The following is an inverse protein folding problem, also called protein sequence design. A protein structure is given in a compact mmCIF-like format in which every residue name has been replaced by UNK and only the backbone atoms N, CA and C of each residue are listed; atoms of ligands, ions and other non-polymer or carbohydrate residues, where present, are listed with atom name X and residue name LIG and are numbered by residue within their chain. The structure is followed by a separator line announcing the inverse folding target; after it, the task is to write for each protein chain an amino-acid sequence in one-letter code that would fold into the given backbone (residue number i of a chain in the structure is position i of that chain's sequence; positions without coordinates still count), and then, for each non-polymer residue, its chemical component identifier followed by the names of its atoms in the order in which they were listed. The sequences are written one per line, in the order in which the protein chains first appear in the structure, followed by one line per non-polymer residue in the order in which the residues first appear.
data_IF_109421032246
#
_entry.id   IF_109421032246
#
_cell.length_a   1.000
_cell.length_b   1.000
_cell.length_c   1.000
_cell.angle_alpha   90.00
_cell.angle_beta   90.00
_cell.angle_gamma   90.00
#
_symmetry.space_group_name_H-M   'P 1'
#
loop_
_entity.id
_entity.type
_entity.pdbx_description
1 polymer ?
#
# COMPACT_ATOMS: atom_id res chain seq x y z
N UNK A 1 17.28 -11.60 1.97
CA UNK A 1 17.36 -10.24 2.64
C UNK A 1 17.59 -10.88 3.76
N UNK A 2 18.18 -10.06 4.53
CA UNK A 2 18.34 -9.44 6.14
C UNK A 2 16.96 -8.59 6.41
N UNK A 3 16.25 -9.31 7.62
CA UNK A 3 15.57 -8.53 8.54
C UNK A 3 15.48 -7.33 8.12
N UNK A 4 17.07 -6.32 8.79
CA UNK A 4 17.09 -5.19 8.69
C UNK A 4 17.40 -4.30 7.74
N UNK A 5 17.64 -5.10 5.88
CA UNK A 5 17.73 -4.54 5.05
C UNK A 5 16.15 -4.93 4.26
N UNK A 6 14.92 -5.11 4.96
CA UNK A 6 13.68 -5.55 4.56
C UNK A 6 13.00 -4.20 5.02
N UNK A 7 13.35 -4.04 6.56
CA UNK A 7 13.02 -3.00 7.18
C UNK A 7 12.97 -1.85 6.97
N UNK A 8 14.70 -1.06 6.16
CA UNK A 8 15.07 -0.26 5.49
C UNK A 8 13.87 0.12 4.21
N UNK A 9 14.30 -0.55 3.27
CA UNK A 9 13.32 -0.96 2.58
C UNK A 9 11.32 -0.42 2.55
N UNK A 10 10.72 -1.28 3.45
CA UNK A 10 9.56 -0.73 3.76
C UNK A 10 9.37 0.07 4.06
N UNK A 11 10.22 0.91 4.81
CA UNK A 11 10.33 2.53 5.13
C UNK A 11 10.26 3.01 3.98
N UNK A 12 11.26 3.38 3.24
CA UNK A 12 11.34 3.69 1.68
C UNK A 12 10.14 3.77 0.96
N UNK A 13 9.68 2.68 0.89
CA UNK A 13 8.87 1.76 -0.12
C UNK A 13 7.50 2.80 0.55
N UNK A 14 6.99 2.73 1.94
CA UNK A 14 5.68 3.10 2.77
C UNK A 14 6.37 5.40 2.47
N UNK A 15 7.02 5.93 2.42
CA UNK A 15 7.71 7.33 2.25
C UNK A 15 7.37 7.69 0.69
N UNK A 16 7.97 6.69 -0.26
CA UNK A 16 7.31 7.04 -1.49
C UNK A 16 5.76 7.12 -1.70
N UNK A 17 5.64 5.96 -1.44
CA UNK A 17 3.76 5.66 -1.44
C UNK A 17 2.73 7.10 -0.64
N UNK A 18 3.49 7.68 0.62
CA UNK A 18 2.71 8.61 0.85
C UNK A 18 3.51 9.77 0.38
N UNK A 19 3.94 10.41 -0.09
CA UNK A 19 4.37 11.23 -0.89
C UNK A 19 3.53 11.14 -2.46
N UNK A 20 2.94 10.06 -2.76
CA UNK A 20 2.54 9.92 -3.87
C UNK A 20 0.96 10.11 -3.55
N UNK A 21 0.58 9.65 -2.33
CA UNK A 21 -0.99 9.50 -2.44
C UNK A 21 -0.88 11.17 -1.95
N UNK A 22 0.16 11.51 -1.14
CA UNK A 22 -0.69 13.34 -0.74
C UNK A 22 -0.36 14.26 -2.23
N UNK A 23 0.54 13.68 -3.20
CA UNK A 23 0.19 14.29 -4.61
C UNK A 23 -1.20 14.23 -5.81
N UNK A 24 -1.45 12.98 -5.34
CA UNK A 24 -2.76 12.13 -5.86
C UNK A 24 -4.18 12.70 -5.37
N UNK A 25 -4.20 13.09 -4.36
CA UNK A 25 -4.99 13.47 -3.21
C UNK A 25 -6.28 12.52 -2.97
N UNK A 26 -6.03 11.11 -3.26
CA UNK A 26 -7.57 10.83 -3.78
C UNK A 26 -7.74 9.80 -2.91
N UNK A 27 -7.00 9.58 -1.62
CA UNK A 27 -6.68 8.14 -0.84
C UNK A 27 -6.75 8.48 0.83
N UNK A 28 -6.05 9.59 1.00
CA UNK A 28 -5.60 9.82 2.33
C UNK A 28 -5.20 9.21 3.26
N UNK A 29 -4.43 7.68 2.61
CA UNK A 29 -3.76 6.69 3.26
C UNK A 29 -3.20 8.11 4.88
N UNK A 30 -3.55 7.49 6.20
CA UNK A 30 -3.21 7.94 7.48
C UNK A 30 -1.92 6.79 7.45
N UNK A 31 -1.74 5.67 7.44
CA UNK A 31 -0.84 5.16 8.28
C UNK A 31 -0.89 3.53 6.69
N UNK A 32 0.31 3.40 7.35
CA UNK A 32 1.09 2.21 6.43
C UNK A 32 1.92 1.46 7.04
N UNK A 33 1.69 -0.18 6.89
CA UNK A 33 2.90 -0.59 7.93
C UNK A 33 3.08 -1.99 6.89
N UNK A 34 4.58 -2.74 6.94
CA UNK A 34 4.90 -3.62 5.55
C UNK A 34 5.71 -4.52 7.15
N UNK A 35 5.21 -5.47 7.25
CA UNK A 35 5.79 -6.44 8.07
C UNK A 35 6.42 -8.06 7.44
N UNK A 36 7.63 -8.52 8.22
CA UNK A 36 8.17 -9.41 7.26
C UNK A 36 8.01 -10.89 8.47
N UNK A 37 6.56 -11.73 8.60
CA UNK A 37 5.98 -12.44 9.10
C UNK A 37 6.88 -13.76 9.25
N UNK A 38 8.51 -13.90 8.81
CA UNK A 38 8.91 -15.37 8.77
C UNK A 38 8.55 -16.22 7.50
N UNK A 39 6.61 -16.43 7.70
CA UNK A 39 6.61 -17.64 6.40
C UNK A 39 5.50 -16.37 5.54
N UNK A 40 5.27 -15.45 5.98
CA UNK A 40 4.18 -14.55 4.97
C UNK A 40 5.01 -13.01 5.26
N UNK A 41 4.50 -12.16 4.48
CA UNK A 41 4.25 -10.64 4.35
C UNK A 41 3.31 -10.15 4.60
N UNK A 42 2.96 -9.32 5.34
CA UNK A 42 1.75 -8.42 5.84
C UNK A 42 2.06 -6.60 5.41
N UNK A 43 1.15 -5.95 4.59
CA UNK A 43 0.97 -4.99 4.64
C UNK A 43 -0.62 -4.24 5.15
N UNK A 44 -0.57 -3.53 6.19
CA UNK A 44 -1.54 -3.02 6.96
C UNK A 44 -1.36 -1.56 6.35
N UNK A 45 -2.65 -1.15 6.09
CA UNK A 45 -3.19 0.32 5.16
C UNK A 45 -4.03 0.88 5.53
N UNK A 46 -4.13 2.01 6.56
CA UNK A 46 -5.05 2.64 6.79
C UNK A 46 -5.86 3.86 6.31
N UNK A 47 -7.27 4.03 6.19
CA UNK A 47 -7.76 5.46 5.68
C UNK A 47 -8.89 5.78 6.33
N UNK A 48 -8.79 7.10 6.38
CA UNK A 48 -10.42 7.49 7.04
C UNK A 48 -11.37 6.98 6.53
N UNK A 49 -12.52 6.97 7.09
CA UNK A 49 -13.93 5.88 6.33
C UNK A 49 -14.51 7.01 5.73
N UNK A 50 -14.56 8.08 6.33
CA UNK A 50 -15.16 9.16 6.16
C UNK A 50 -15.35 9.72 4.67
N UNK A 51 -13.97 9.84 4.18
CA UNK A 51 -13.18 9.71 2.58
C UNK A 51 -13.30 8.86 1.86
N UNK A 52 -13.71 7.62 1.79
CA UNK A 52 -13.78 6.25 1.62
C UNK A 52 -15.24 5.43 1.31
N UNK A 53 -16.61 6.55 1.71
CA UNK A 53 -17.57 5.55 1.65
C UNK A 53 -18.28 6.30 0.76
N UNK A 54 -19.11 5.78 0.26
CA UNK A 54 -20.34 5.86 -0.88
C UNK A 54 -21.44 6.59 0.21
N UNK A 55 -22.61 6.87 -0.57
CA UNK A 55 -23.57 7.66 0.18
C UNK A 55 -24.60 6.39 0.88
N UNK A 56 -24.24 5.05 0.82
CA UNK A 56 -24.62 4.52 2.08
C UNK A 56 -23.98 3.85 3.03
N UNK A 57 -22.97 4.56 3.30
CA UNK A 57 -22.04 4.91 3.99
C UNK A 57 -20.82 3.34 4.42
N UNK A 58 -20.71 2.84 2.67
CA UNK A 58 -20.05 1.66 2.65
C UNK A 58 -19.13 1.70 1.66
N UNK A 59 -17.72 1.36 2.13
CA UNK A 59 -16.71 1.26 1.03
C UNK A 59 -16.75 1.18 -0.24
N UNK A 60 -16.44 2.33 -0.40
CA UNK A 60 -16.49 2.67 -2.37
C UNK A 60 -15.35 2.13 -3.34
N UNK A 61 -15.64 1.20 -3.94
CA UNK A 61 -15.50 -0.15 -4.48
C UNK A 61 -14.34 0.38 -4.91
N UNK A 62 -14.07 1.93 -5.82
CA UNK A 62 -12.86 2.28 -6.23
C UNK A 62 -12.11 2.65 -5.51
N UNK A 63 -12.00 3.00 -4.08
CA UNK A 63 -11.14 3.21 -2.90
C UNK A 63 -10.59 1.68 -2.74
N UNK A 64 -11.85 0.97 -2.47
CA UNK A 64 -10.88 -0.05 -1.95
C UNK A 64 -10.38 -1.15 -3.16
N UNK A 65 -10.62 -1.07 -3.89
CA UNK A 65 -9.84 -1.67 -5.33
C UNK A 65 -8.42 -0.75 -5.17
N UNK A 66 -8.05 0.52 -5.15
CA UNK A 66 -6.84 1.67 -5.00
C UNK A 66 -6.02 0.72 -4.02
N UNK A 67 -6.68 1.16 -2.64
CA UNK A 67 -6.29 0.40 -1.47
C UNK A 67 -5.64 -0.81 -1.66
N UNK A 68 -6.28 -1.72 -2.38
CA UNK A 68 -5.62 -3.04 -2.35
C UNK A 68 -4.47 -3.13 -3.72
N UNK A 69 -4.57 -2.47 -4.20
CA UNK A 69 -3.19 -2.30 -5.50
C UNK A 69 -2.44 -1.75 -4.76
N UNK A 70 -2.29 -1.02 -4.27
CA UNK A 70 -1.65 -0.23 -3.14
C UNK A 70 -0.71 -1.02 -2.33
N UNK A 71 -1.40 -1.48 -1.41
CA UNK A 71 -0.85 -2.66 -0.67
C UNK A 71 0.30 -3.61 -1.33
N UNK A 72 -0.60 -4.47 -2.53
CA UNK A 72 0.29 -4.86 -3.30
C UNK A 72 1.27 -4.53 -3.94
N UNK A 73 1.43 -3.73 -4.59
CA UNK A 73 2.39 -2.70 -5.28
C UNK A 73 3.65 -2.85 -4.28
N UNK A 74 3.28 -2.36 -2.57
CA UNK A 74 4.33 -1.69 -1.84
C UNK A 74 4.96 -3.10 -2.05
N UNK A 75 4.28 -4.18 -1.10
CA UNK A 75 4.40 -5.18 -0.71
C UNK A 75 5.62 -5.85 -1.91
N UNK A 76 5.36 -6.16 -3.05
CA UNK A 76 6.35 -6.06 -3.82
C UNK A 76 7.20 -5.30 -4.25
N UNK A 77 7.38 -4.03 -4.21
CA UNK A 77 8.35 -2.96 -4.12
C UNK A 77 9.33 -2.72 -2.88
N UNK A 78 8.79 -3.79 -1.98
CA UNK A 78 9.68 -4.02 -0.94
C UNK A 78 10.52 -5.68 -1.34
N UNK A 79 9.62 -6.18 -1.44
CA UNK A 79 10.45 -7.76 -1.79
C UNK A 79 11.46 -7.92 -2.46
N UNK A 80 10.89 -7.49 -3.76
CA UNK A 80 11.54 -7.25 -5.12
C UNK A 80 12.66 -5.80 -4.97
N UNK A 81 13.21 -5.14 -3.91
CA UNK A 81 14.39 -4.66 -3.95
C UNK A 81 14.68 -3.88 -4.97
N UNK A 82 15.42 -5.15 -6.09
CA UNK A 82 16.32 -5.03 -7.25
C UNK A 82 15.54 -4.80 -8.60
N UNK A 83 14.11 -4.85 -8.53
CA UNK A 83 13.23 -4.53 -9.62
C UNK A 83 12.45 -3.43 -9.59
N UNK A 84 12.00 -3.07 -10.58
CA UNK A 84 10.82 -2.44 -10.77
C UNK A 84 10.02 -3.08 -10.89
N UNK A 85 8.83 -2.51 -9.59
CA UNK A 85 7.58 -3.35 -10.16
C UNK A 85 6.66 -2.26 -11.07
N UNK A 86 5.85 -3.21 -11.73
CA UNK A 86 4.59 -2.14 -12.59
C UNK A 86 3.58 -3.16 -12.60
N UNK A 87 2.39 -2.43 -11.88
CA UNK A 87 1.19 -3.31 -12.09
C UNK A 87 0.69 -3.28 -13.51
N UNK A 88 0.11 -4.07 -14.75
CA UNK A 88 -0.18 -4.33 -15.74
C UNK A 88 -1.43 -4.43 -15.64
N UNK A 89 -2.04 -5.18 -15.24
CA UNK A 89 -3.40 -5.82 -15.32
C UNK A 89 -3.66 -5.97 -13.13
N UNK A 90 -4.97 -5.99 -12.92
CA UNK A 90 -5.38 -5.65 -11.75
C UNK A 90 -7.23 -6.14 -11.56
N UNK A 91 -7.88 -6.96 -11.23
CA UNK A 91 -9.11 -7.35 -11.25
C UNK A 91 -9.77 -7.39 -9.55
N UNK A 92 -10.62 -7.14 -9.37
CA UNK A 92 -11.96 -7.14 -8.29
C UNK A 92 -12.60 -8.01 -8.55
#
# INVERSE_FOLDING_TARGET
MSGALFDERAKEVMKEMLEMNALVGAMNIARMEIHDEQQYYICNIWSPLDQITNCDGQAFGGAVFFLLTTAGWSLLSTILSKHRVVLQQTSV
#
